data_IF_936153616950
#
_entry.id   IF_936153616950
#
_cell.length_a   1.000
_cell.length_b   1.000
_cell.length_c   1.000
_cell.angle_alpha   90.00
_cell.angle_beta   90.00
_cell.angle_gamma   90.00
#
_symmetry.space_group_name_H-M   'P 1'
#
loop_
_entity.id
_entity.type
_entity.pdbx_description
1 polymer ?
#
# COMPACT_ATOMS: atom_id res chain seq x y z
N UNK A 1 -19.64 14.41 -0.84
CA UNK A 1 -19.08 13.97 0.38
C UNK A 1 -17.49 13.34 -0.10
N UNK A 2 -16.16 13.87 0.46
CA UNK A 2 -15.06 13.02 0.02
C UNK A 2 -15.21 11.99 1.20
N UNK A 3 -15.24 10.57 0.98
CA UNK A 3 -14.86 9.79 1.79
C UNK A 3 -13.39 9.71 2.28
N UNK A 4 -12.43 9.84 3.64
CA UNK A 4 -11.37 10.02 4.43
C UNK A 4 -10.48 8.37 3.32
N UNK A 5 -9.40 8.58 3.10
CA UNK A 5 -8.29 7.50 2.62
C UNK A 5 -8.07 6.69 4.06
N UNK A 6 -8.02 5.62 3.88
CA UNK A 6 -7.77 4.37 4.87
C UNK A 6 -6.05 3.90 3.84
N UNK A 7 -5.23 3.91 5.06
CA UNK A 7 -3.90 3.52 4.40
C UNK A 7 -4.08 2.25 4.88
N UNK A 8 -3.84 1.22 4.33
CA UNK A 8 -3.83 -0.08 4.77
C UNK A 8 -2.01 -0.63 4.34
N UNK A 9 -1.29 -0.63 5.26
CA UNK A 9 -0.23 -0.94 5.46
C UNK A 9 0.55 -2.44 5.95
N UNK A 10 1.16 -3.23 4.58
CA UNK A 10 2.06 -4.26 5.38
C UNK A 10 3.45 -4.48 4.75
N UNK A 11 4.15 -4.20 5.57
CA UNK A 11 5.11 -4.53 6.08
C UNK A 11 5.98 -5.11 7.65
N UNK A 12 6.66 -5.88 7.29
CA UNK A 12 7.04 -7.38 8.37
C UNK A 12 7.70 -6.93 9.77
N UNK A 13 8.48 -5.51 8.85
CA UNK A 13 9.76 -4.79 9.79
C UNK A 13 8.90 -4.08 10.52
N UNK A 14 9.33 -3.99 11.71
CA UNK A 14 8.79 -3.28 12.81
C UNK A 14 9.49 -1.60 12.60
N UNK A 15 10.06 -1.78 12.79
CA UNK A 15 11.12 -0.42 12.53
C UNK A 15 10.98 0.34 11.22
N UNK A 16 10.60 -0.63 10.08
CA UNK A 16 10.66 0.69 8.92
C UNK A 16 8.97 1.13 8.80
N UNK A 17 8.25 -0.01 9.27
CA UNK A 17 6.49 0.30 9.55
C UNK A 17 6.53 1.53 10.57
N UNK A 18 7.09 1.77 11.58
CA UNK A 18 7.16 2.73 12.36
C UNK A 18 7.55 4.09 11.41
N UNK A 19 8.70 4.09 11.34
CA UNK A 19 9.59 5.18 10.45
C UNK A 19 8.52 5.83 9.04
N UNK A 20 7.77 4.80 8.43
CA UNK A 20 6.75 4.83 7.44
C UNK A 20 5.85 6.00 8.24
N UNK A 21 5.42 5.01 9.32
CA UNK A 21 4.19 5.84 10.03
C UNK A 21 4.56 7.84 10.45
N UNK A 22 5.43 7.54 10.90
CA UNK A 22 6.19 8.28 11.64
C UNK A 22 6.10 9.73 10.92
N UNK A 23 6.72 9.14 9.02
CA UNK A 23 6.59 10.28 7.97
C UNK A 23 5.83 10.90 7.54
N UNK A 24 4.78 10.02 7.24
CA UNK A 24 3.09 10.11 7.30
C UNK A 24 2.15 11.08 7.92
N UNK A 25 2.68 10.67 9.27
CA UNK A 25 2.41 11.72 10.68
C UNK A 25 2.55 13.21 10.21
N UNK A 26 3.77 13.20 10.55
CA UNK A 26 4.95 14.65 9.96
C UNK A 26 4.32 15.05 8.71
N UNK A 27 4.07 14.62 7.67
CA UNK A 27 3.10 15.53 6.32
C UNK A 27 1.90 15.71 6.79
N UNK A 28 1.77 15.48 7.61
CA UNK A 28 -0.23 16.55 7.94
C UNK A 28 -1.17 15.74 8.24
N UNK A 29 -0.79 13.91 7.21
CA UNK A 29 -1.21 13.05 7.21
C UNK A 29 -2.23 12.16 8.38
N UNK A 30 -3.55 12.72 8.78
CA UNK A 30 -3.78 12.68 9.69
C UNK A 30 -5.01 11.00 9.66
N UNK A 31 -4.86 10.26 8.50
CA UNK A 31 -5.97 9.38 8.22
C UNK A 31 -5.39 7.98 8.99
N UNK A 32 -6.16 7.38 9.16
CA UNK A 32 -6.27 6.10 9.82
C UNK A 32 -5.07 4.88 8.84
N UNK A 33 -4.29 4.43 9.54
CA UNK A 33 -3.39 3.37 8.65
C UNK A 33 -3.37 2.13 9.70
N UNK A 34 -3.92 0.98 9.41
CA UNK A 34 -4.04 0.01 9.05
C UNK A 34 -2.49 -0.84 8.75
N UNK A 35 -1.87 -1.62 9.72
CA UNK A 35 -0.34 -1.90 9.81
C UNK A 35 -0.94 -3.51 9.87
N UNK A 36 -0.41 -4.48 8.88
CA UNK A 36 -0.14 -5.71 8.73
C UNK A 36 1.11 -5.72 8.70
N UNK A 37 1.99 -7.28 9.63
CA UNK A 37 3.05 -7.32 9.22
C UNK A 37 3.32 -8.42 8.43
N UNK A 38 2.49 -9.23 7.98
CA UNK A 38 2.19 -10.69 7.01
C UNK A 38 1.40 -10.64 6.11
N UNK A 39 1.41 -11.10 4.95
CA UNK A 39 0.47 -11.77 4.18
C UNK A 39 -1.07 -12.27 4.11
N UNK A 40 -0.92 -13.25 5.38
CA UNK A 40 -2.06 -13.91 5.20
C UNK A 40 -2.87 -12.63 5.92
N UNK A 41 -2.84 -12.01 7.06
CA UNK A 41 -3.26 -11.30 8.08
C UNK A 41 -3.85 -10.40 6.70
N UNK A 42 -3.40 -9.34 5.95
CA UNK A 42 -3.35 -8.54 4.96
C UNK A 42 -4.42 -8.90 4.01
N UNK A 43 -4.01 -10.03 3.26
CA UNK A 43 -5.20 -10.67 2.70
C UNK A 43 -6.60 -11.22 3.01
N UNK A 44 -6.66 -11.65 4.39
CA UNK A 44 -7.44 -12.17 4.85
C UNK A 44 -8.66 -10.49 5.01
N UNK A 45 -7.85 -9.37 5.79
CA UNK A 45 -8.24 -8.76 6.10
C UNK A 45 -9.27 -7.62 4.45
N UNK A 46 -8.06 -7.89 3.20
CA UNK A 46 -8.47 -6.97 1.77
C UNK A 46 -9.54 -7.80 1.33
N UNK A 47 -9.77 -9.23 1.17
CA UNK A 47 -10.48 -10.36 0.73
C UNK A 47 -11.45 -10.41 1.23
N UNK A 48 -11.53 -10.67 2.76
CA UNK A 48 -12.74 -11.31 3.39
C UNK A 48 -12.55 -12.48 3.58
N UNK A 49 -13.48 -12.95 4.52
CA UNK A 49 -14.01 -14.35 4.98
C UNK A 49 -13.74 -15.41 3.48
N UNK A 50 -14.71 -14.82 2.78
CA UNK A 50 -15.17 -15.34 1.22
C UNK A 50 -13.77 -15.05 0.55
N UNK A 51 -12.97 -14.65 0.45
CA UNK A 51 -12.30 -13.97 -0.39
C UNK A 51 -12.55 -13.27 -1.87
N UNK A 52 -14.15 -12.88 -1.63
CA UNK A 52 -14.65 -12.17 -2.95
C UNK A 52 -13.88 -10.71 -3.15
N UNK A 53 -13.57 -9.86 -1.43
CA UNK A 53 -13.64 -8.34 -1.47
C UNK A 53 -14.31 -7.88 -1.66
N UNK A 54 -15.88 -8.51 -1.34
CA UNK A 54 -16.78 -7.67 -1.16
C UNK A 54 -16.83 -6.98 0.19
N UNK A 55 -16.15 -7.64 1.43
CA UNK A 55 -16.55 -6.99 2.54
C UNK A 55 -16.06 -4.62 2.49
N UNK A 56 -14.97 -5.25 1.16
CA UNK A 56 -14.24 -3.94 1.34
C UNK A 56 -14.69 -2.45 0.28
N UNK A 57 -16.31 -3.41 0.00
CA UNK A 57 -16.57 -2.29 -1.32
C UNK A 57 -17.37 -1.44 -0.84
N UNK A 58 -17.00 -0.39 -1.62
CA UNK A 58 -17.41 0.99 -1.26
C UNK A 58 -15.90 2.13 -0.51
N UNK A 59 -15.27 1.31 0.06
CA UNK A 59 -14.41 1.60 1.03
C UNK A 59 -12.96 2.19 -0.03
N UNK A 60 -12.66 3.86 0.62
CA UNK A 60 -11.56 4.15 -0.43
C UNK A 60 -9.95 4.21 1.09
N UNK A 61 -9.47 3.06 0.01
CA UNK A 61 -8.20 2.63 0.26
C UNK A 61 -7.42 3.20 -0.92
N UNK A 62 -5.80 2.81 0.42
CA UNK A 62 -4.95 3.18 -0.12
C UNK A 62 -3.73 1.98 0.17
N UNK A 63 -2.69 1.14 -0.53
CA UNK A 63 -2.36 -0.14 0.19
C UNK A 63 -1.27 0.55 -0.24
N UNK A 64 0.25 0.59 0.54
CA UNK A 64 1.43 0.34 1.02
C UNK A 64 1.82 -1.02 1.44
N UNK A 65 2.66 -1.75 -0.03
CA UNK A 65 2.84 -2.82 0.00
C UNK A 65 4.35 -2.59 -0.21
N UNK A 66 5.18 -4.19 0.81
CA UNK A 66 6.07 -4.50 0.74
C UNK A 66 6.65 -5.43 -0.16
N UNK A 67 7.01 -5.93 -0.80
CA UNK A 67 7.15 -7.47 -1.56
C UNK A 67 7.74 -8.38 -1.11
N UNK A 68 8.84 -7.62 0.02
CA UNK A 68 9.33 -9.06 0.44
C UNK A 68 8.32 -9.40 2.37
N UNK A 69 7.95 -10.09 2.54
CA UNK A 69 6.91 -10.74 3.61
C UNK A 69 7.59 -12.57 3.88
N UNK A 70 6.86 -12.53 5.22
CA UNK A 70 7.70 -13.73 5.62
C UNK A 70 6.98 -15.21 5.15
N UNK A 71 5.45 -14.59 4.02
CA UNK A 71 4.82 -15.80 4.34
C UNK A 71 4.19 -15.68 2.93
N UNK A 72 4.63 -14.78 2.06
CA UNK A 72 4.19 -14.53 0.44
C UNK A 72 4.94 -13.87 0.19
N UNK A 73 4.88 -13.36 -1.21
CA UNK A 73 5.51 -12.19 -1.93
C UNK A 73 4.16 -11.35 -2.09
N UNK A 74 4.58 -9.93 -1.87
CA UNK A 74 3.85 -9.03 -2.31
C UNK A 74 3.68 -8.56 -3.56
N UNK A 75 4.30 -9.12 -4.57
CA UNK A 75 4.16 -9.10 -6.00
C UNK A 75 2.61 -10.01 -6.10
N UNK A 76 2.34 -11.48 -5.23
CA UNK A 76 1.40 -12.05 -5.53
C UNK A 76 0.08 -11.20 -4.91
N UNK A 77 0.35 -10.22 -3.99
CA UNK A 77 -1.04 -9.59 -3.34
C UNK A 77 -1.03 -9.13 -4.14
N UNK A 78 -0.44 -8.09 -4.61
CA UNK A 78 -0.68 -7.14 -5.79
C UNK A 78 -1.44 -7.07 -7.44
N UNK A 79 -0.83 -8.53 -7.52
CA UNK A 79 -1.44 -9.29 -9.02
C UNK A 79 -2.87 -9.53 -8.34
N UNK A 80 -3.33 -10.16 -7.39
CA UNK A 80 -4.56 -10.57 -6.69
C UNK A 80 -5.27 -9.48 -6.20
N UNK A 81 -4.86 -8.23 -5.94
CA UNK A 81 -5.78 -6.67 -5.87
C UNK A 81 -5.90 -6.40 -6.97
N UNK A 82 -5.16 -6.47 -7.86
CA UNK A 82 -5.54 -5.82 -9.32
C UNK A 82 -6.52 -6.89 -10.38
N UNK A 83 -6.44 -7.62 -10.21
CA UNK A 83 -7.39 -8.93 -10.67
C UNK A 83 -8.88 -9.14 -10.00
N UNK A 84 -8.88 -8.36 -9.05
CA UNK A 84 -10.65 -8.38 -7.83
C UNK A 84 -11.31 -7.13 -8.29
N UNK A 85 -12.72 -7.61 -8.75
CA UNK A 85 -13.27 -6.67 -9.32
C UNK A 85 -14.02 -5.55 -8.08
N UNK A 86 -13.92 -5.62 -7.10
CA UNK A 86 -13.83 -4.78 -6.05
C UNK A 86 -12.80 -4.10 -5.66
N UNK A 87 -11.34 -4.41 -5.28
CA UNK A 87 -10.33 -3.90 -4.86
C UNK A 87 -9.62 -3.25 -6.44
N UNK A 88 -9.78 -3.55 -7.63
CA UNK A 88 -8.57 -3.19 -8.68
C UNK A 88 -8.26 -1.31 -9.08
N UNK A 89 -9.59 -0.69 -8.27
CA UNK A 89 -8.80 1.19 -8.49
C UNK A 89 -8.70 1.33 -7.06
N UNK A 90 -8.44 0.01 -5.99
CA UNK A 90 -7.33 0.81 -5.20
C UNK A 90 -5.55 1.28 -5.68
N UNK A 91 -5.31 2.47 -5.25
CA UNK A 91 -3.86 2.35 -5.62
C UNK A 91 -2.97 1.75 -4.81
N UNK A 92 -1.81 1.51 -5.48
CA UNK A 92 -0.99 0.70 -4.79
C UNK A 92 0.32 1.53 -4.54
N UNK A 93 0.97 1.62 -3.62
CA UNK A 93 2.37 1.85 -3.37
C UNK A 93 3.16 0.97 -3.01
N UNK A 94 4.36 0.67 -3.91
CA UNK A 94 4.81 -0.37 -3.38
C UNK A 94 6.70 0.41 -2.60
N UNK A 95 6.86 -0.55 -1.68
CA UNK A 95 7.95 -0.06 -0.65
C UNK A 95 8.55 -0.98 -0.16
N UNK A 96 9.59 -1.28 -0.76
CA UNK A 96 10.67 -2.41 -0.93
C UNK A 96 12.31 -1.95 -0.73
N UNK A 97 12.96 -2.83 -0.03
CA UNK A 97 14.43 -3.04 -0.66
C UNK A 97 14.82 -3.39 -2.14
N UNK A 98 13.94 -3.71 -2.70
CA UNK A 98 14.77 -4.87 -3.83
C UNK A 98 14.16 -2.84 -5.02
N UNK A 99 15.87 -3.33 -5.82
CA UNK A 99 15.86 -2.11 -7.05
C UNK A 99 16.05 -3.19 -7.90
N UNK A 100 15.40 -4.01 -8.33
CA UNK A 100 15.69 -5.17 -9.16
C UNK A 100 14.95 -4.20 -10.35
N UNK A 101 15.44 -3.70 -11.50
CA UNK A 101 14.81 -3.24 -13.07
C UNK A 101 13.76 -4.29 -13.31
N UNK A 102 13.43 -5.50 -13.60
CA UNK A 102 12.84 -6.39 -13.67
C UNK A 102 11.40 -6.69 -13.00
N UNK A 103 11.55 -6.70 -11.11
CA UNK A 103 10.67 -6.52 -10.57
C UNK A 103 10.29 -4.87 -10.27
N UNK A 104 10.72 -4.10 -10.60
CA UNK A 104 10.02 -2.69 -10.64
C UNK A 104 9.23 -2.85 -11.92
N UNK A 105 9.61 -2.72 -13.03
CA UNK A 105 8.99 -2.98 -14.74
C UNK A 105 7.69 -4.02 -14.45
N UNK A 106 7.75 -5.27 -13.47
CA UNK A 106 6.66 -6.24 -13.50
C UNK A 106 5.98 -5.39 -12.41
N UNK A 107 6.29 -4.92 -11.61
CA UNK A 107 5.11 -3.71 -10.71
C UNK A 107 4.14 -2.87 -11.33
N UNK A 108 4.45 -2.33 -12.81
CA UNK A 108 4.05 -1.25 -12.84
C UNK A 108 3.09 -2.32 -13.81
N UNK A 109 3.90 -3.09 -14.44
CA UNK A 109 2.71 -3.75 -15.54
C UNK A 109 1.83 -4.61 -14.75
N UNK A 110 1.70 -4.82 -13.55
CA UNK A 110 0.90 -5.12 -12.62
C UNK A 110 -0.26 -4.88 -12.06
N UNK A 111 -0.29 -3.01 -12.19
CA UNK A 111 -0.97 -1.82 -11.93
C UNK A 111 -0.46 -1.24 -11.02
N UNK A 112 0.70 -1.24 -10.34
CA UNK A 112 1.25 -0.90 -8.89
C UNK A 112 1.28 0.63 -9.21
N UNK A 113 0.79 1.45 -8.65
CA UNK A 113 0.74 3.12 -8.54
C UNK A 113 2.15 3.97 -8.84
N UNK A 114 2.90 3.67 -8.11
CA UNK A 114 3.87 4.26 -7.68
C UNK A 114 5.29 2.99 -6.90
N UNK A 115 6.13 3.04 -7.12
CA UNK A 115 7.28 2.18 -7.04
C UNK A 115 8.39 2.90 -6.30
N UNK A 116 8.80 2.61 -4.78
CA UNK A 116 9.81 3.71 -3.88
C UNK A 116 10.66 2.88 -3.57
N UNK A 117 11.98 2.63 -3.62
CA UNK A 117 12.76 1.57 -2.94
C UNK A 117 13.11 2.28 -2.00
N UNK A 118 12.84 1.95 -0.72
CA UNK A 118 13.37 2.16 0.41
C UNK A 118 14.80 2.55 0.92
N UNK A 119 15.64 3.51 0.51
CA UNK A 119 16.72 4.10 0.77
C UNK A 119 17.78 3.34 1.62
N UNK A 120 18.93 2.92 1.29
CA UNK A 120 20.27 2.91 2.09
C UNK A 120 20.30 4.41 2.63
N UNK A 121 19.51 5.39 1.94
CA UNK A 121 19.77 6.62 2.57
C UNK A 121 18.31 7.53 3.66
N UNK A 122 18.12 7.26 4.61
CA UNK A 122 17.25 8.11 5.39
C UNK A 122 16.73 9.42 4.81
N UNK A 123 17.07 10.17 4.90
CA UNK A 123 17.05 11.64 3.86
C UNK A 123 16.27 11.35 2.51
N UNK A 124 16.67 10.91 1.87
CA UNK A 124 15.58 10.26 0.44
C UNK A 124 14.18 9.29 1.11
N UNK A 125 14.68 8.04 1.51
CA UNK A 125 13.17 8.17 2.00
C UNK A 125 12.25 8.44 2.64
N UNK A 126 12.30 9.48 3.65
CA UNK A 126 11.93 10.66 4.43
C UNK A 126 10.79 11.46 3.16
N UNK A 127 11.86 12.10 2.26
CA UNK A 127 11.17 12.65 1.43
C UNK A 127 10.42 11.96 0.76
N UNK A 128 10.92 10.88 0.22
CA UNK A 128 9.70 10.19 -0.61
C UNK A 128 8.39 10.03 -0.13
N UNK A 129 8.58 9.92 1.11
CA UNK A 129 7.40 9.25 2.02
C UNK A 129 6.50 10.87 2.49
N UNK A 130 7.31 11.93 2.14
CA UNK A 130 6.72 13.33 2.48
C UNK A 130 5.73 13.96 1.16
N UNK A 131 6.57 13.30 -0.11
CA UNK A 131 5.50 13.37 -0.74
C UNK A 131 4.20 12.29 -1.14
N UNK A 132 4.37 11.60 -0.62
CA UNK A 132 3.48 10.37 -0.67
C UNK A 132 2.30 10.74 0.57
N UNK A 133 2.87 11.54 1.48
CA UNK A 133 1.82 12.51 2.35
C UNK A 133 1.05 13.66 1.79
N UNK A 134 1.83 14.58 0.91
CA UNK A 134 1.26 15.23 0.20
C UNK A 134 -0.23 14.97 -0.88
N UNK A 135 0.31 13.74 -1.52
CA UNK A 135 -0.15 12.84 -2.17
C UNK A 135 -1.96 12.74 -1.89
N UNK A 136 -1.32 12.02 -0.32
CA UNK A 136 -2.62 11.75 0.06
C UNK A 136 -3.40 12.77 0.53
N UNK A 137 -3.21 13.74 1.01
CA UNK A 137 -3.96 15.19 1.37
C UNK A 137 -4.27 16.13 -0.04
N UNK A 138 -4.13 15.90 -1.03
CA UNK A 138 -4.96 16.12 -1.97
C UNK A 138 -5.14 16.10 -3.14
N UNK A 139 -4.91 14.77 -3.44
CA UNK A 139 -5.21 13.53 -4.38
C UNK A 139 -6.60 12.86 -3.67
N UNK A 140 -7.91 13.06 -4.29
CA UNK A 140 -8.62 11.72 -4.23
C UNK A 140 -8.49 10.51 -4.75
N UNK A 141 -8.93 9.43 -3.99
CA UNK A 141 -8.62 7.93 -4.21
C UNK A 141 -10.30 7.65 -4.86
N UNK A 142 -10.00 6.83 -5.73
CA UNK A 142 -11.37 6.39 -5.80
C UNK A 142 -11.88 5.34 -4.84
N UNK A 143 -13.24 4.59 -4.57
CA UNK A 143 -13.47 3.94 -3.98
C UNK A 143 -13.40 2.60 -4.09
N UNK A 144 -13.24 1.78 -3.61
CA UNK A 144 -13.09 0.53 -3.67
C UNK A 144 -14.55 -0.47 -4.54
N UNK A 145 -15.20 0.02 -4.29
CA UNK A 145 -16.39 -0.58 -5.54
C UNK A 145 -16.45 -0.02 -6.85
N UNK A 146 -16.59 -0.63 -7.68
CA UNK A 146 -17.17 -0.22 -9.09
C UNK A 146 -18.44 -0.39 -9.45
#
# INVERSE_FOLDING_TARGET
>A
MTMPVTIVMIEDDEGHARLIERNIRRSGVNNEIIPFTDGTSAVNYLFGKDGSGLERKGQALLLLLDLNLPDMTGIDILRRVKENRYLKCMPVVVLTTTDDSHEIRRCYELGCSVYITKPVNYESFANAIRQLGLFFSVIQVPSTAA
#
